data_IF_857830347660
#
_entry.id   IF_857830347660
#
_cell.length_a   1.000
_cell.length_b   1.000
_cell.length_c   1.000
_cell.angle_alpha   90.00
_cell.angle_beta   90.00
_cell.angle_gamma   90.00
#
_symmetry.space_group_name_H-M   'P 1'
#
loop_
_entity.id
_entity.type
_entity.pdbx_description
1 polymer ?
#
# COMPACT_ATOMS: atom_id res chain seq x y z
N UNK A 1 -6.14 -13.23 -4.37
CA UNK A 1 -6.44 -12.21 -3.89
C UNK A 1 -8.04 -12.01 -3.91
N UNK A 2 -8.73 -13.14 -4.50
CA UNK A 2 -10.64 -12.77 -4.42
C UNK A 2 -11.24 -13.10 -3.59
N UNK A 3 -10.17 -15.02 -2.91
CA UNK A 3 -10.73 -14.90 -1.49
C UNK A 3 -9.71 -13.99 -0.57
N UNK A 4 -8.96 -13.35 -0.52
CA UNK A 4 -9.10 -12.38 0.57
C UNK A 4 -9.78 -11.16 0.54
N UNK A 5 -10.77 -10.58 -0.63
CA UNK A 5 -11.13 -9.66 -0.49
C UNK A 5 -12.75 -10.06 -0.03
N UNK A 6 -12.98 -11.29 -0.65
CA UNK A 6 -14.27 -11.89 -0.04
C UNK A 6 -14.52 -12.09 1.35
N UNK A 7 -13.49 -12.40 2.40
CA UNK A 7 -13.51 -12.96 3.35
C UNK A 7 -13.20 -11.80 3.85
N UNK A 8 -12.43 -10.56 4.08
CA UNK A 8 -11.90 -10.03 4.13
C UNK A 8 -10.67 -10.44 5.53
N UNK A 9 -9.78 -10.92 4.78
CA UNK A 9 -8.46 -11.98 5.35
C UNK A 9 -7.27 -10.98 5.13
N UNK A 10 -5.77 -11.51 6.38
CA UNK A 10 -4.58 -11.49 5.87
C UNK A 10 -4.34 -12.14 4.85
N UNK A 11 -3.15 -12.16 3.71
CA UNK A 11 -2.68 -12.92 3.37
C UNK A 11 -2.23 -14.03 3.94
N UNK A 12 -1.58 -14.20 5.17
CA UNK A 12 -1.39 -15.80 6.03
C UNK A 12 -2.16 -16.48 6.35
N UNK A 13 -3.65 -15.34 6.79
CA UNK A 13 -4.77 -16.42 6.85
C UNK A 13 -5.70 -17.05 5.21
N UNK A 14 -5.29 -16.21 4.24
CA UNK A 14 -5.80 -16.48 3.12
C UNK A 14 -5.28 -18.28 2.76
N UNK A 15 -3.79 -17.94 2.62
CA UNK A 15 -2.88 -18.94 2.85
C UNK A 15 -3.63 -20.35 3.40
N UNK A 16 -3.70 -19.83 5.23
CA UNK A 16 -3.33 -21.15 6.00
C UNK A 16 -5.28 -21.58 5.74
N UNK A 17 -6.19 -20.78 5.49
CA UNK A 17 -7.45 -20.90 5.30
C UNK A 17 -7.69 -22.01 3.88
N UNK A 18 -7.25 -21.42 2.70
CA UNK A 18 -6.88 -22.48 1.59
C UNK A 18 -6.62 -23.73 1.97
N UNK A 19 -5.43 -24.09 2.67
CA UNK A 19 -4.88 -25.36 3.34
C UNK A 19 -6.29 -26.39 4.06
N UNK A 20 -7.21 -25.43 4.83
CA UNK A 20 -8.19 -26.34 5.50
C UNK A 20 -9.20 -26.17 4.61
N UNK A 21 -9.85 -25.51 3.94
CA UNK A 21 -11.26 -25.18 3.51
C UNK A 21 -10.75 -26.11 2.04
N UNK A 22 -12.26 -27.06 1.68
CA UNK A 22 -12.19 -27.44 0.17
C UNK A 22 -12.91 -26.73 -0.27
N UNK A 23 -13.70 -25.85 0.13
CA UNK A 23 -14.12 -24.61 -0.80
C UNK A 23 -13.23 -24.07 -1.31
N UNK A 24 -12.30 -22.76 -0.72
CA UNK A 24 -11.51 -22.47 -0.94
C UNK A 24 -10.45 -23.26 -2.41
N UNK A 25 -10.15 -24.55 -2.16
CA UNK A 25 -9.41 -25.11 -3.20
C UNK A 25 -10.31 -25.53 -4.40
N UNK A 26 -11.87 -25.58 -4.57
CA UNK A 26 -12.58 -25.72 -5.74
C UNK A 26 -12.79 -24.27 -6.16
N UNK A 27 -12.64 -23.23 -5.40
CA UNK A 27 -13.01 -22.01 -5.90
C UNK A 27 -11.41 -21.98 -7.20
N UNK A 28 -10.55 -22.25 -6.00
CA UNK A 28 -9.55 -22.26 -7.25
C UNK A 28 -9.00 -23.27 -8.67
N UNK A 29 -10.25 -23.70 -8.60
CA UNK A 29 -9.97 -24.93 -9.91
C UNK A 29 -9.39 -25.88 -9.38
N UNK A 30 -9.46 -26.63 -8.13
CA UNK A 30 -8.84 -27.82 -7.72
C UNK A 30 -9.50 -28.73 -7.83
N UNK A 31 -9.46 -30.13 -8.66
CA UNK A 31 -10.56 -31.24 -8.19
C UNK A 31 -10.27 -32.07 -7.07
N UNK A 32 -8.84 -32.04 -6.75
CA UNK A 32 -8.64 -33.09 -5.16
C UNK A 32 -8.09 -31.95 -4.38
N UNK A 33 -8.41 -32.59 -2.99
CA UNK A 33 -8.30 -32.31 -2.19
C UNK A 33 -7.03 -31.85 -1.67
N UNK A 34 -5.76 -30.87 -1.12
CA UNK A 34 -4.33 -30.87 -1.05
C UNK A 34 -4.16 -30.12 0.65
N UNK A 35 -4.02 -30.70 1.58
CA UNK A 35 -3.11 -30.32 2.67
C UNK A 35 -1.99 -29.61 3.18
N UNK A 36 -0.87 -29.20 1.65
CA UNK A 36 -0.34 -28.57 1.37
C UNK A 36 -0.57 -27.20 1.88
N UNK A 37 0.43 -26.24 1.83
CA UNK A 37 0.56 -24.63 2.07
C UNK A 37 0.77 -24.43 -0.13
N UNK A 38 -0.64 -23.70 -0.70
CA UNK A 38 -0.22 -23.53 -2.01
C UNK A 38 1.19 -22.92 -2.07
N UNK A 39 1.51 -21.78 -1.32
CA UNK A 39 2.48 -21.13 -1.79
C UNK A 39 2.96 -20.42 -0.16
N UNK A 40 4.07 -19.47 -0.21
CA UNK A 40 4.75 -18.29 0.93
C UNK A 40 3.50 -17.30 1.29
N UNK A 41 2.88 -16.81 1.92
CA UNK A 41 2.41 -15.42 1.86
C UNK A 41 2.88 -14.54 1.30
N UNK A 42 4.24 -14.29 1.17
CA UNK A 42 4.83 -13.07 0.80
C UNK A 42 4.86 -13.42 -0.82
N UNK A 43 4.62 -14.37 -1.18
CA UNK A 43 4.73 -14.63 -2.76
C UNK A 43 3.14 -14.25 -2.74
N UNK A 44 2.36 -13.89 -2.68
CA UNK A 44 0.96 -12.88 -2.49
C UNK A 44 0.89 -11.52 -3.01
N UNK A 45 2.00 -11.11 -2.31
CA UNK A 45 2.04 -9.75 -2.05
C UNK A 45 3.40 -9.49 -3.75
N UNK A 46 4.71 -10.26 -3.99
CA UNK A 46 5.15 -10.44 -5.09
C UNK A 46 4.49 -10.37 -6.17
N UNK A 47 3.40 -11.23 -6.14
CA UNK A 47 2.50 -11.45 -7.19
C UNK A 47 1.86 -10.04 -7.57
N UNK A 48 0.69 -9.65 -6.39
CA UNK A 48 0.59 -8.19 -6.47
C UNK A 48 1.28 -7.36 -7.63
N UNK A 49 2.11 -7.18 -6.62
CA UNK A 49 3.54 -5.77 -7.29
C UNK A 49 3.80 -6.39 -8.57
N UNK A 50 4.30 -7.35 -8.76
CA UNK A 50 4.64 -7.88 -10.54
C UNK A 50 3.93 -7.79 -11.42
N UNK A 51 2.22 -8.31 -11.51
CA UNK A 51 1.42 -7.76 -12.15
C UNK A 51 1.18 -6.20 -12.12
N UNK A 52 1.02 -5.29 -11.17
CA UNK A 52 0.56 -4.03 -11.25
C UNK A 52 -0.93 -4.01 -11.11
N UNK A 53 -1.45 -2.63 -10.89
CA UNK A 53 -2.47 -2.55 -10.25
C UNK A 53 -3.81 -2.26 -11.71
N UNK A 54 -3.18 -2.26 -12.82
CA UNK A 54 -3.90 -2.51 -14.13
C UNK A 54 -4.25 -3.94 -13.94
N UNK A 55 -3.59 -4.73 -14.66
CA UNK A 55 -4.06 -5.49 -14.36
C UNK A 55 -4.88 -6.37 -13.21
N UNK A 56 -4.74 -6.26 -11.93
CA UNK A 56 -6.04 -6.24 -10.46
C UNK A 56 -7.18 -6.11 -10.97
N UNK A 57 -6.88 -4.77 -11.65
CA UNK A 57 -8.64 -3.85 -12.31
C UNK A 57 -9.12 -4.50 -13.31
N UNK A 58 -8.63 -5.03 -14.10
CA UNK A 58 -8.80 -5.89 -14.84
C UNK A 58 -9.34 -7.25 -14.75
N UNK A 59 -8.58 -8.24 -13.88
CA UNK A 59 -9.26 -9.43 -13.07
C UNK A 59 -10.43 -9.05 -12.05
N UNK A 60 -10.22 -7.98 -11.46
CA UNK A 60 -11.59 -7.51 -10.63
C UNK A 60 -12.70 -7.04 -12.06
N UNK A 61 -12.45 -6.64 -12.65
CA UNK A 61 -13.75 -6.14 -14.20
C UNK A 61 -14.44 -7.73 -14.37
N UNK A 62 -13.07 -8.57 -14.97
CA UNK A 62 -13.83 -9.84 -15.23
C UNK A 62 -14.61 -10.41 -14.31
N UNK A 63 -14.51 -10.37 -12.97
CA UNK A 63 -14.86 -10.96 -11.88
C UNK A 63 -16.42 -10.61 -11.78
N UNK A 64 -16.76 -9.38 -12.14
CA UNK A 64 -17.86 -8.44 -11.93
C UNK A 64 -18.79 -8.89 -13.09
N UNK A 65 -17.96 -9.00 -14.64
CA UNK A 65 -18.76 -9.70 -15.72
C UNK A 65 -18.61 -10.83 -15.53
N UNK A 66 -19.11 -11.52 -14.70
CA UNK A 66 -18.84 -13.05 -14.44
C UNK A 66 -20.54 -13.09 -13.88
N UNK A 67 -20.45 -12.27 -12.75
CA UNK A 67 -21.93 -12.01 -11.97
C UNK A 67 -22.85 -11.36 -12.64
N UNK A 68 -22.65 -10.66 -13.58
CA UNK A 68 -24.13 -10.19 -14.73
C UNK A 68 -24.81 -9.19 -13.71
N UNK A 69 -25.92 -8.93 -13.99
CA UNK A 69 -26.91 -8.73 -13.55
C UNK A 69 -27.49 -8.58 -11.98
N UNK A 70 -26.78 -9.97 -11.77
CA UNK A 70 -27.06 -10.03 -10.44
C UNK A 70 -26.04 -9.66 -9.50
N UNK A 71 -24.92 -8.71 -9.70
CA UNK A 71 -24.67 -7.81 -9.13
C UNK A 71 -24.90 -6.83 -8.28
N UNK A 72 -26.03 -6.18 -9.41
CA UNK A 72 -26.53 -4.85 -9.16
C UNK A 72 -27.39 -4.79 -7.76
N UNK A 73 -27.20 -5.22 -6.76
CA UNK A 73 -27.74 -4.95 -5.57
C UNK A 73 -28.01 -3.96 -5.18
N UNK A 74 -29.61 -3.42 -5.35
CA UNK A 74 -30.30 -1.87 -4.90
C UNK A 74 -29.48 -1.38 -4.05
N UNK A 75 -28.79 -1.77 -2.85
CA UNK A 75 -28.09 -0.87 -1.83
C UNK A 75 -26.75 -1.32 -1.71
N UNK A 76 -26.31 0.01 -2.35
CA UNK A 76 -24.82 -0.48 -1.86
C UNK A 76 -23.91 0.17 -1.06
N UNK A 77 -23.43 -1.21 -0.43
CA UNK A 77 -23.15 -1.67 1.31
C UNK A 77 -21.82 -0.80 0.73
N UNK A 78 -21.53 0.84 0.83
CA UNK A 78 -20.33 1.25 0.98
C UNK A 78 -19.62 0.68 2.18
N UNK A 79 -19.20 -0.62 2.29
CA UNK A 79 -18.29 -0.54 3.91
C UNK A 79 -16.79 0.39 3.39
N UNK A 80 -17.41 1.31 4.97
CA UNK A 80 -16.03 2.43 5.15
C UNK A 80 -15.08 1.81 5.88
N UNK A 81 -14.88 0.25 5.33
CA UNK A 81 -13.46 -0.02 6.01
C UNK A 81 -12.31 0.34 4.70
N UNK A 82 -11.76 1.37 4.96
CA UNK A 82 -10.88 1.97 4.39
C UNK A 82 -9.75 0.87 4.32
N UNK A 83 -9.19 -0.14 2.83
CA UNK A 83 -8.27 -1.03 3.25
C UNK A 83 -6.86 0.39 2.71
N UNK A 84 -5.92 0.48 4.18
CA UNK A 84 -4.95 0.52 4.16
C UNK A 84 -4.38 1.19 3.10
N UNK A 85 -4.67 2.61 2.32
CA UNK A 85 -3.42 3.20 0.93
C UNK A 85 -2.21 2.89 1.76
N UNK A 86 -1.54 2.69 0.90
CA UNK A 86 0.10 2.62 1.09
C UNK A 86 0.42 3.91 0.60
N UNK A 87 -0.01 4.95 1.69
CA UNK A 87 0.41 6.27 2.68
C UNK A 87 1.00 6.20 3.28
N UNK A 88 2.05 6.78 3.36
CA UNK A 88 2.72 7.21 5.36
C UNK A 88 2.27 7.72 5.74
N UNK A 89 2.26 8.07 7.09
CA UNK A 89 1.81 8.85 8.11
C UNK A 89 2.33 9.99 8.00
N UNK A 90 1.52 11.19 7.65
CA UNK A 90 2.36 12.81 7.62
C UNK A 90 2.95 12.42 9.01
N UNK A 91 4.52 12.83 9.00
CA UNK A 91 4.93 13.35 9.46
C UNK A 91 5.01 14.99 9.70
N UNK A 92 5.52 15.59 10.33
CA UNK A 92 5.54 17.27 10.88
C UNK A 92 6.83 17.33 9.38
N UNK A 93 7.41 16.65 9.45
CA UNK A 93 8.79 17.03 8.56
C UNK A 93 8.24 16.65 6.94
N UNK A 94 7.30 15.67 7.15
CA UNK A 94 7.06 16.00 5.37
C UNK A 94 6.17 17.16 5.15
N UNK A 95 5.25 17.50 6.37
CA UNK A 95 4.56 18.18 6.03
C UNK A 95 4.96 19.39 5.37
N UNK A 96 6.09 19.72 6.91
CA UNK A 96 7.05 21.16 6.57
C UNK A 96 8.01 21.16 5.16
N UNK A 97 8.60 19.81 4.68
CA UNK A 97 8.87 19.64 3.17
C UNK A 97 7.64 20.35 1.64
N UNK A 98 6.90 19.68 2.06
CA UNK A 98 5.97 19.41 1.18
C UNK A 98 5.37 21.58 0.94
N UNK A 99 5.00 22.06 2.00
CA UNK A 99 5.13 23.37 2.45
C UNK A 99 5.73 24.26 1.41
N UNK A 100 7.35 24.48 1.63
CA UNK A 100 8.90 24.74 1.30
C UNK A 100 8.11 24.42 -0.11
N UNK A 101 7.90 23.33 -0.43
CA UNK A 101 7.81 23.19 -1.99
C UNK A 101 6.81 23.90 -2.66
N UNK A 102 5.75 24.05 -2.07
CA UNK A 102 5.06 24.73 -2.46
C UNK A 102 5.09 25.92 -2.72
N UNK A 103 5.52 27.02 -1.47
CA UNK A 103 6.48 28.25 -1.43
C UNK A 103 7.53 28.50 -2.92
N UNK A 104 8.39 27.93 -2.96
CA UNK A 104 9.04 28.18 -4.02
C UNK A 104 8.40 27.80 -5.40
N UNK A 105 7.41 26.87 -5.50
CA UNK A 105 6.89 26.81 -6.52
C UNK A 105 5.90 27.92 -6.96
N UNK A 106 5.28 28.79 -5.83
CA UNK A 106 4.23 29.79 -5.78
C UNK A 106 5.54 31.62 -5.89
N UNK A 107 6.48 31.22 -5.53
CA UNK A 107 7.65 32.38 -5.73
C UNK A 107 8.21 32.34 -7.26
N UNK A 108 8.46 31.10 -8.08
CA UNK A 108 8.75 31.33 -9.36
C UNK A 108 7.51 32.38 -10.40
N UNK A 109 6.34 32.01 -10.03
CA UNK A 109 5.61 32.72 -10.76
C UNK A 109 5.13 34.59 -10.13
N UNK A 110 5.50 34.57 -9.24
CA UNK A 110 4.90 35.90 -8.61
C UNK A 110 5.78 36.81 -7.71
N UNK A 111 6.95 36.16 -6.95
CA UNK A 111 7.52 37.26 -6.15
C UNK A 111 9.13 36.47 -5.91
N UNK A 112 10.60 37.26 -6.05
CA UNK A 112 11.78 37.29 -5.77
C UNK A 112 11.71 36.12 -4.03
N UNK A 113 12.62 35.33 -4.33
CA UNK A 113 12.89 34.69 -3.23
C UNK A 113 14.21 35.47 -2.30
N UNK A 114 14.40 35.76 -1.23
CA UNK A 114 15.66 36.37 -0.42
C UNK A 114 16.55 35.27 -0.94
N UNK A 115 15.55 33.75 -0.37
CA UNK A 115 16.65 32.59 -0.60
C UNK A 115 15.99 31.36 -0.85
N UNK A 116 16.02 29.92 -1.27
CA UNK A 116 14.75 28.93 -2.01
C UNK A 116 15.23 27.53 -0.96
N UNK A 117 16.32 28.07 0.00
CA UNK A 117 16.88 27.09 0.80
C UNK A 117 16.86 25.67 0.78
N UNK A 118 16.89 25.00 -0.69
CA UNK A 118 16.63 23.92 -1.48
C UNK A 118 17.57 22.94 -0.75
N UNK A 119 19.12 23.22 -0.63
CA UNK A 119 20.17 22.87 -0.19
C UNK A 119 20.38 22.14 1.51
N UNK A 120 19.31 23.62 2.22
CA UNK A 120 19.46 22.99 3.39
C UNK A 120 18.19 21.69 4.03
N UNK A 121 17.23 21.86 3.00
CA UNK A 121 15.91 20.99 3.23
C UNK A 121 16.34 20.17 3.11
N UNK A 122 17.55 19.51 1.91
CA UNK A 122 17.93 17.98 1.37
C UNK A 122 18.85 17.75 2.61
N UNK A 123 19.62 18.79 2.75
CA UNK A 123 20.75 18.17 4.72
C UNK A 123 19.89 18.08 5.60
N UNK A 124 18.96 18.97 5.77
CA UNK A 124 18.09 18.62 7.34
C UNK A 124 17.06 17.04 7.04
N UNK A 125 16.49 16.96 5.76
CA UNK A 125 16.17 15.58 5.50
C UNK A 125 16.62 14.21 6.00
N UNK A 126 17.87 14.33 5.26
CA UNK A 126 18.97 13.81 5.35
C UNK A 126 19.24 13.24 6.80
N UNK A 127 19.70 14.60 7.58
CA UNK A 127 19.89 14.09 9.07
C UNK A 127 18.30 13.93 9.85
N UNK A 128 17.57 13.86 9.39
CA UNK A 128 15.94 13.39 10.21
C UNK A 128 15.96 11.91 9.80
N UNK A 129 16.71 11.30 8.62
CA UNK A 129 16.43 9.99 7.79
C UNK A 129 17.83 8.94 9.03
N UNK A 130 18.89 9.84 9.11
CA UNK A 130 20.20 9.37 10.05
C UNK A 130 19.52 9.25 11.73
N UNK A 131 18.95 10.28 11.78
CA UNK A 131 18.73 10.11 13.42
C UNK A 131 17.62 9.24 13.74
N UNK A 132 16.51 8.81 12.71
CA UNK A 132 15.70 8.01 12.87
C UNK A 132 16.07 6.40 12.95
N UNK A 133 16.72 6.30 11.85
CA UNK A 133 17.96 5.10 11.19
C UNK A 133 18.72 4.81 12.67
N UNK A 134 19.59 5.54 13.23
CA UNK A 134 20.99 5.34 13.93
C UNK A 134 20.14 6.03 15.35
N UNK A 135 19.60 6.18 16.15
CA UNK A 135 19.79 7.13 17.02
C UNK A 135 20.68 6.86 18.17
N UNK A 136 21.64 5.88 18.48
CA UNK A 136 22.91 5.51 19.37
C UNK A 136 23.82 5.73 19.11
N UNK A 137 24.25 6.75 17.90
CA UNK A 137 25.33 7.00 17.64
C UNK A 137 25.87 8.44 17.82
N UNK A 138 24.80 9.07 17.96
CA UNK A 138 25.15 10.99 18.17
C UNK A 138 25.83 10.64 20.38
N UNK A 139 27.12 10.72 20.50
CA UNK A 139 28.00 11.39 20.80
C UNK A 139 28.37 12.28 20.94
N UNK A 140 28.15 13.16 21.74
CA UNK A 140 28.32 14.96 21.64
C UNK A 140 29.76 14.99 21.30
N UNK A 141 30.55 15.03 20.13
CA UNK A 141 31.85 16.29 20.02
C UNK A 141 31.29 17.48 20.26
N UNK A 142 31.43 18.07 21.90
CA UNK A 142 31.44 19.37 21.96
C UNK A 142 33.16 19.95 22.51
N UNK A 143 33.56 21.04 22.76
CA UNK A 143 34.80 21.02 22.58
C UNK A 143 36.10 20.62 22.81
#
# INVERSE_FOLDING_TARGET
>A
MILKQLENLSDESVVLQWKRNSYYQAFCGLKEFQRKLPCHSKELVHFRKRIGAESVERIFQMSIGLHGDWALEDVIHVETTVQEKSITYPTDSKLAIKIINRLNKIGEYMVLHKATFVKEVKSLRLAIRISVMWPNERKPNAP
#
